data_IF_637318627875
#
_entry.id   IF_637318627875
#
_cell.length_a   1.000
_cell.length_b   1.000
_cell.length_c   1.000
_cell.angle_alpha   90.00
_cell.angle_beta   90.00
_cell.angle_gamma   90.00
#
_symmetry.space_group_name_H-M   'P 1'
#
loop_
_entity.id
_entity.type
_entity.pdbx_description
1 polymer ?
#
# COMPACT_ATOMS: atom_id res chain seq x y z
N UNK A 1 -94.21 12.73 4.28
CA UNK A 1 -95.81 12.75 3.85
C UNK A 1 -95.47 12.31 2.32
N UNK A 2 -96.41 11.93 2.00
CA UNK A 2 -97.20 11.45 0.66
C UNK A 2 -95.98 10.81 -0.81
N UNK A 3 -96.01 9.37 -0.34
CA UNK A 3 -96.54 8.81 -1.81
C UNK A 3 -96.49 9.67 -3.23
N UNK A 4 -95.87 8.95 -4.27
CA UNK A 4 -97.05 7.93 -4.89
C UNK A 4 -96.29 6.98 -6.05
N UNK A 5 -96.48 5.82 -5.71
CA UNK A 5 -96.57 4.96 -7.08
C UNK A 5 -96.77 5.61 -8.60
N UNK A 6 -96.11 4.87 -9.54
CA UNK A 6 -96.56 4.10 -10.84
C UNK A 6 -96.22 3.49 -11.63
N UNK A 7 -96.83 2.23 -11.81
CA UNK A 7 -96.31 1.48 -12.80
C UNK A 7 -96.43 1.30 -14.19
N UNK A 8 -95.64 1.00 -14.89
CA UNK A 8 -95.44 0.70 -16.15
C UNK A 8 -95.12 -0.86 -16.90
N UNK A 9 -95.68 -1.45 -17.51
CA UNK A 9 -95.90 -2.78 -17.85
C UNK A 9 -95.10 -2.99 -18.96
N UNK A 10 -94.40 -4.04 -19.53
CA UNK A 10 -93.57 -4.63 -20.38
C UNK A 10 -93.66 -4.34 -21.67
N UNK A 11 -92.88 -5.34 -22.26
CA UNK A 11 -91.74 -5.35 -23.30
C UNK A 11 -90.50 -6.20 -24.16
N UNK A 12 -91.07 -7.67 -23.69
CA UNK A 12 -89.97 -8.48 -24.13
C UNK A 12 -90.04 -8.44 -25.45
N UNK A 13 -88.69 -8.23 -25.50
CA UNK A 13 -87.90 -8.66 -26.87
C UNK A 13 -86.83 -9.55 -26.77
N UNK A 14 -87.02 -10.93 -26.82
CA UNK A 14 -86.01 -11.54 -27.04
C UNK A 14 -85.38 -11.44 -28.38
N UNK A 15 -83.83 -11.29 -28.39
CA UNK A 15 -82.78 -11.23 -29.24
C UNK A 15 -82.25 -12.24 -29.16
N UNK A 16 -82.05 -12.46 -29.93
CA UNK A 16 -80.96 -14.36 -30.00
C UNK A 16 -79.83 -13.62 -30.27
N UNK A 17 -78.70 -12.62 -29.85
CA UNK A 17 -77.84 -12.32 -29.86
C UNK A 17 -76.39 -13.44 -29.93
N UNK A 18 -76.10 -14.22 -30.88
CA UNK A 18 -75.22 -15.21 -31.05
C UNK A 18 -73.76 -14.60 -30.53
N UNK A 19 -73.57 -14.86 -28.95
CA UNK A 19 -72.37 -15.00 -28.36
C UNK A 19 -70.96 -15.26 -29.38
N UNK A 20 -70.93 -14.34 -29.90
CA UNK A 20 -68.86 -15.05 -30.46
C UNK A 20 -68.12 -15.12 -29.54
N UNK A 21 -68.11 -15.89 -29.04
CA UNK A 21 -66.76 -15.78 -27.94
C UNK A 21 -65.34 -15.08 -28.97
N UNK A 22 -64.88 -14.29 -28.56
CA UNK A 22 -63.90 -13.55 -28.94
C UNK A 22 -62.64 -14.66 -28.61
N UNK A 23 -62.48 -15.31 -28.82
CA UNK A 23 -60.91 -16.12 -28.65
C UNK A 23 -59.47 -14.94 -28.58
N UNK A 24 -59.88 -14.34 -27.25
CA UNK A 24 -58.74 -13.43 -26.65
C UNK A 24 -57.26 -14.35 -27.05
N UNK A 25 -56.68 -14.27 -27.82
CA UNK A 25 -55.14 -14.71 -28.01
C UNK A 25 -54.70 -14.09 -27.53
N UNK A 26 -54.03 -15.80 -26.10
CA UNK A 26 -53.46 -15.46 -25.10
C UNK A 26 -51.99 -14.51 -25.76
N UNK A 27 -51.83 -13.52 -25.57
CA UNK A 27 -50.32 -13.02 -25.66
C UNK A 27 -49.36 -13.30 -24.75
N UNK A 28 -48.50 -14.03 -25.75
CA UNK A 28 -47.39 -14.81 -25.07
C UNK A 28 -46.33 -13.85 -23.85
N UNK A 29 -46.92 -14.16 -22.81
CA UNK A 29 -46.73 -13.64 -21.56
C UNK A 29 -44.34 -13.64 -21.78
N UNK A 30 -44.63 -12.33 -22.13
CA UNK A 30 -42.85 -12.14 -22.13
C UNK A 30 -42.27 -12.19 -20.90
N UNK A 31 -41.76 -13.26 -20.72
CA UNK A 31 -40.92 -13.65 -19.49
C UNK A 31 -39.52 -12.30 -19.64
N UNK A 32 -39.90 -11.29 -18.81
CA UNK A 32 -38.94 -9.83 -18.70
C UNK A 32 -37.36 -10.74 -18.34
N UNK A 33 -36.92 -10.37 -19.50
CA UNK A 33 -35.32 -10.86 -19.32
C UNK A 33 -35.02 -10.44 -18.16
N UNK A 34 -33.98 -11.60 -17.21
CA UNK A 34 -33.57 -11.72 -16.01
C UNK A 34 -32.59 -10.12 -15.64
N UNK A 35 -32.95 -9.51 -14.58
CA UNK A 35 -32.25 -8.37 -14.39
C UNK A 35 -30.70 -8.34 -14.43
N UNK A 36 -30.14 -7.93 -15.56
CA UNK A 36 -28.53 -7.96 -15.51
C UNK A 36 -27.93 -8.28 -14.29
N UNK A 37 -27.50 -8.59 -13.85
CA UNK A 37 -26.50 -8.73 -12.61
C UNK A 37 -26.01 -7.73 -13.02
N UNK A 38 -25.58 -6.92 -11.79
CA UNK A 38 -24.15 -5.61 -11.73
C UNK A 38 -22.92 -6.43 -11.66
N UNK A 39 -22.16 -6.02 -13.08
CA UNK A 39 -20.78 -6.68 -12.75
C UNK A 39 -20.38 -6.83 -11.61
N UNK A 40 -19.88 -7.78 -10.91
CA UNK A 40 -19.19 -7.99 -9.63
C UNK A 40 -17.73 -7.08 -9.97
N UNK A 41 -17.51 -6.51 -8.59
CA UNK A 41 -16.40 -6.11 -8.47
C UNK A 41 -15.30 -7.00 -8.89
N UNK A 42 -14.35 -6.18 -9.30
CA UNK A 42 -12.53 -6.59 -10.29
C UNK A 42 -11.64 -5.65 -9.32
N UNK A 43 -11.04 -6.50 -9.19
CA UNK A 43 -9.22 -6.07 -8.44
C UNK A 43 -8.60 -5.76 -9.34
N UNK A 44 -8.71 -6.75 -10.90
CA UNK A 44 -8.04 -6.32 -12.45
C UNK A 44 -8.00 -4.66 -12.35
N UNK A 45 -6.70 -4.53 -12.74
CA UNK A 45 -6.58 -3.02 -13.34
C UNK A 45 -4.89 -2.67 -12.39
N UNK A 46 -4.77 -1.65 -13.31
CA UNK A 46 -3.58 -1.08 -12.88
C UNK A 46 -3.86 0.25 -12.03
N UNK A 47 -2.79 0.74 -11.01
CA UNK A 47 -3.69 1.56 -10.18
C UNK A 47 -1.87 2.83 -10.19
N UNK A 48 -2.35 4.02 -9.49
CA UNK A 48 -1.64 5.25 -8.91
C UNK A 48 -1.98 5.21 -7.62
N UNK A 49 -1.05 5.79 -6.71
CA UNK A 49 -1.63 6.43 -5.30
C UNK A 49 -0.89 7.06 -4.43
N UNK A 50 -0.91 7.58 -3.90
CA UNK A 50 -0.31 8.23 -2.54
C UNK A 50 -0.32 7.37 -1.40
N UNK A 51 0.88 7.40 -0.40
CA UNK A 51 0.82 7.25 1.09
C UNK A 51 1.33 8.06 1.65
N UNK A 52 0.92 7.88 3.38
CA UNK A 52 1.50 8.60 4.37
C UNK A 52 1.90 7.79 5.36
N UNK A 53 3.13 7.55 6.32
CA UNK A 53 3.13 6.97 7.63
C UNK A 53 3.87 6.99 8.12
N UNK A 54 4.05 6.19 9.28
CA UNK A 54 5.50 6.20 10.20
C UNK A 54 6.10 5.41 10.07
N UNK A 55 7.56 5.50 10.35
CA UNK A 55 8.42 4.02 10.06
C UNK A 55 9.54 4.33 11.41
N UNK A 56 9.72 2.84 11.77
CA UNK A 56 10.85 3.13 12.95
C UNK A 56 11.75 1.83 12.84
N UNK A 57 13.26 1.86 13.05
CA UNK A 57 14.30 1.29 12.59
C UNK A 57 14.99 1.28 13.83
N UNK A 58 16.11 -0.31 13.48
CA UNK A 58 17.12 0.01 14.41
C UNK A 58 18.50 -0.66 14.21
N UNK A 59 19.40 0.34 14.12
CA UNK A 59 20.76 0.49 13.55
C UNK A 59 21.79 -0.12 14.71
N UNK A 60 22.12 -1.30 14.12
CA UNK A 60 23.37 -2.10 15.35
C UNK A 60 25.23 -1.62 14.37
N UNK A 61 26.12 -1.07 15.01
CA UNK A 61 26.89 -0.61 14.39
C UNK A 61 27.58 -1.53 15.05
N UNK A 62 28.84 -2.17 14.65
CA UNK A 62 30.14 -3.09 15.30
C UNK A 62 31.48 -2.64 14.93
N UNK A 63 32.18 -2.91 15.51
CA UNK A 63 33.51 -2.54 14.69
C UNK A 63 34.25 -3.50 15.74
N UNK A 64 34.55 -4.84 15.08
CA UNK A 64 34.90 -5.97 15.64
C UNK A 64 36.91 -5.80 15.43
N UNK A 65 37.28 -4.95 14.10
CA UNK A 65 38.41 -4.93 14.20
C UNK A 65 38.91 -4.26 15.39
N UNK A 66 38.05 -2.95 15.48
CA UNK A 66 38.62 -1.59 16.72
C UNK A 66 38.57 -2.10 18.22
N UNK A 67 37.35 -2.65 18.09
CA UNK A 67 36.80 -3.19 19.80
C UNK A 67 35.99 -4.42 19.74
N UNK A 68 36.45 -5.77 19.83
CA UNK A 68 36.28 -7.19 19.92
C UNK A 68 34.81 -6.86 20.91
N UNK A 69 33.31 -6.91 20.72
CA UNK A 69 32.74 -6.92 21.41
C UNK A 69 31.88 -6.08 21.74
N UNK A 70 32.37 -4.82 21.19
CA UNK A 70 31.06 -3.34 21.23
C UNK A 70 30.75 -3.37 20.61
N UNK A 71 29.10 -3.58 20.73
CA UNK A 71 28.11 -3.08 19.61
C UNK A 71 27.25 -1.93 20.28
N UNK A 72 27.41 -0.75 19.02
CA UNK A 72 26.19 0.22 19.25
C UNK A 72 24.87 0.08 18.83
N UNK A 73 23.96 0.20 19.18
CA UNK A 73 22.27 0.04 18.95
C UNK A 73 21.76 1.82 19.06
N UNK A 74 21.00 2.03 18.04
CA UNK A 74 20.75 3.14 18.10
C UNK A 74 18.56 3.11 17.36
N UNK A 75 18.09 3.08 18.00
CA UNK A 75 16.72 3.74 17.66
C UNK A 75 16.55 4.40 16.51
N UNK A 76 15.61 4.52 15.64
CA UNK A 76 15.36 5.98 14.37
C UNK A 76 14.18 5.98 14.66
N UNK A 77 13.71 6.81 14.21
CA UNK A 77 12.17 6.78 14.02
C UNK A 77 11.97 8.28 13.14
N UNK A 78 10.88 7.95 12.29
CA UNK A 78 10.25 9.61 11.46
C UNK A 78 8.87 8.80 10.89
N UNK A 79 8.68 9.99 9.80
CA UNK A 79 7.49 10.30 8.95
C UNK A 79 8.11 9.51 7.13
N UNK A 80 7.55 9.09 6.75
CA UNK A 80 7.85 8.93 5.51
C UNK A 80 6.01 9.15 4.47
N UNK A 81 6.34 9.17 3.59
CA UNK A 81 4.84 9.64 2.74
C UNK A 81 5.64 9.75 1.10
N UNK A 82 5.07 9.27 0.28
CA UNK A 82 5.19 9.15 -1.25
C UNK A 82 3.64 8.88 -1.78
N UNK A 83 4.19 7.99 -2.84
CA UNK A 83 3.40 7.36 -3.98
C UNK A 83 4.11 5.56 -3.84
N UNK A 84 2.91 5.13 -4.89
CA UNK A 84 3.25 3.92 -5.20
C UNK A 84 2.33 3.89 -6.82
N UNK A 85 2.76 2.83 -7.49
CA UNK A 85 2.08 2.36 -8.73
C UNK A 85 2.32 1.03 -8.89
N UNK A 86 1.04 0.15 -9.54
CA UNK A 86 0.86 -1.03 -9.33
C UNK A 86 -0.40 -1.57 -10.53
N UNK A 87 -0.06 -3.11 -10.62
CA UNK A 87 -1.16 -3.40 -11.62
C UNK A 87 -1.62 -4.65 -10.84
N UNK A 88 -2.79 -5.07 -10.77
CA UNK A 88 -3.28 -6.54 -10.05
C UNK A 88 -4.14 -7.03 -11.19
N UNK A 89 -4.04 -8.31 -11.25
CA UNK A 89 -4.92 -9.22 -12.12
C UNK A 89 -5.24 -10.31 -11.17
N UNK A 90 -6.62 -10.70 -11.69
CA UNK A 90 -7.79 -11.10 -10.32
C UNK A 90 -8.17 -12.69 -11.21
N UNK A 91 -6.71 -13.58 -10.88
CA UNK A 91 -6.89 -15.10 -11.64
C UNK A 91 -8.44 -16.11 -10.81
N UNK A 92 -8.51 -15.48 -9.74
CA UNK A 92 -9.78 -16.37 -9.42
C UNK A 92 -10.72 -15.78 -8.64
N UNK A 93 -11.95 -16.29 -8.55
CA UNK A 93 -12.80 -15.37 -7.79
C UNK A 93 -12.18 -14.31 -6.61
N UNK A 94 -11.32 -14.81 -5.43
CA UNK A 94 -11.31 -14.30 -4.27
C UNK A 94 -9.59 -14.22 -3.88
N UNK A 95 -9.14 -14.44 -5.48
CA UNK A 95 -7.74 -14.68 -5.17
C UNK A 95 -6.79 -13.32 -6.31
N UNK A 96 -6.22 -12.45 -5.88
CA UNK A 96 -5.60 -11.64 -6.93
C UNK A 96 -3.95 -11.55 -6.90
N UNK A 97 -3.11 -11.64 -8.42
CA UNK A 97 -1.74 -11.38 -7.96
C UNK A 97 -1.49 -9.89 -8.60
N UNK A 98 -0.07 -9.58 -8.18
CA UNK A 98 0.42 -8.10 -8.50
C UNK A 98 1.52 -8.11 -8.40
N UNK A 99 1.84 -6.31 -9.06
CA UNK A 99 3.15 -6.34 -8.81
C UNK A 99 3.08 -4.32 -8.37
N UNK A 100 3.73 -4.31 -7.56
CA UNK A 100 3.53 -3.14 -7.03
C UNK A 100 5.31 -2.69 -6.46
N UNK A 101 5.27 -1.00 -7.27
CA UNK A 101 6.55 -0.19 -6.84
C UNK A 101 5.94 0.90 -5.86
N UNK A 102 6.53 1.29 -5.09
CA UNK A 102 6.60 2.44 -4.08
C UNK A 102 7.79 3.10 -4.15
N UNK A 103 7.66 4.74 -3.74
CA UNK A 103 8.81 5.50 -3.32
C UNK A 103 8.21 6.21 -2.61
N UNK A 104 9.40 6.44 -1.45
CA UNK A 104 8.65 7.43 -0.37
C UNK A 104 10.01 8.51 -0.24
N UNK A 105 9.67 9.50 0.16
CA UNK A 105 10.34 10.49 0.91
C UNK A 105 10.34 10.01 2.42
N UNK A 106 12.09 10.21 3.39
CA UNK A 106 11.76 9.97 4.47
C UNK A 106 12.24 10.77 5.27
N UNK A 107 11.61 11.18 6.29
CA UNK A 107 12.34 11.84 7.30
C UNK A 107 12.72 11.01 9.02
N UNK A 108 13.84 10.09 8.51
CA UNK A 108 13.87 9.13 9.47
C UNK A 108 15.42 9.83 10.06
N UNK A 109 15.25 10.09 10.98
CA UNK A 109 16.53 10.54 12.01
C UNK A 109 16.85 9.44 12.98
N UNK A 110 18.08 9.48 13.80
CA UNK A 110 18.49 8.53 14.37
C UNK A 110 19.86 9.13 14.86
N UNK A 111 20.23 9.45 16.62
CA UNK A 111 21.23 10.06 16.69
C UNK A 111 21.99 9.18 17.69
N UNK A 112 22.92 8.46 17.87
CA UNK A 112 23.86 7.68 18.52
C UNK A 112 25.02 8.56 18.89
N UNK A 113 25.22 8.39 20.82
CA UNK A 113 26.17 9.02 21.45
C UNK A 113 26.99 8.03 21.68
N UNK A 114 28.04 8.23 21.29
CA UNK A 114 29.53 7.75 21.90
C UNK A 114 30.62 8.21 22.63
N UNK A 115 30.96 7.44 23.82
CA UNK A 115 31.77 8.16 25.03
C UNK A 115 33.18 6.95 24.93
N UNK A 116 34.33 7.65 24.20
CA UNK A 116 35.56 6.53 24.34
C UNK A 116 36.82 7.56 24.81
N UNK A 117 37.16 6.89 25.92
CA UNK A 117 38.52 7.80 26.71
C UNK A 117 37.81 9.38 27.01
N UNK A 118 36.47 9.05 27.37
CA UNK A 118 36.14 10.81 27.45
C UNK A 118 35.97 11.69 26.79
N UNK A 119 36.21 11.30 25.87
CA UNK A 119 35.94 11.67 24.13
C UNK A 119 34.21 11.60 23.82
N UNK A 120 33.72 12.68 23.84
CA UNK A 120 32.41 11.92 23.16
C UNK A 120 32.05 13.08 21.87
N UNK A 121 31.62 11.82 21.53
CA UNK A 121 31.60 11.87 19.71
C UNK A 121 29.68 11.80 19.62
N UNK A 122 29.22 12.41 18.53
CA UNK A 122 27.57 12.27 17.74
C UNK A 122 27.48 12.03 16.57
N UNK A 123 26.95 10.92 16.52
CA UNK A 123 26.99 10.44 15.19
C UNK A 123 25.36 10.43 14.47
N UNK A 124 25.31 11.41 13.68
CA UNK A 124 23.83 11.69 13.19
C UNK A 124 23.35 10.84 11.55
N UNK A 125 22.54 9.81 11.66
CA UNK A 125 21.92 9.06 10.57
C UNK A 125 20.44 9.95 10.15
N UNK A 126 20.46 9.61 8.80
CA UNK A 126 19.38 10.20 8.08
C UNK A 126 18.78 9.25 6.99
N UNK A 127 18.22 8.96 7.04
CA UNK A 127 17.43 7.70 5.69
C UNK A 127 16.56 9.10 4.93
N UNK A 128 16.73 9.83 3.76
CA UNK A 128 16.05 10.53 2.90
C UNK A 128 15.09 9.98 1.82
N UNK A 129 15.12 8.62 1.84
CA UNK A 129 14.41 7.95 0.78
C UNK A 129 14.64 6.95 0.89
N UNK A 130 12.96 5.79 0.82
CA UNK A 130 12.67 4.30 0.62
C UNK A 130 12.38 4.15 -0.96
N UNK A 131 12.35 2.90 -1.74
CA UNK A 131 11.82 2.69 -2.82
C UNK A 131 12.26 1.03 -2.96
N UNK A 132 10.93 0.55 -3.12
CA UNK A 132 10.63 -0.86 -3.32
C UNK A 132 10.06 -1.24 -5.03
N UNK A 133 10.12 -2.72 -5.04
CA UNK A 133 9.38 -3.12 -6.34
C UNK A 133 9.29 -4.56 -5.36
N UNK A 134 7.43 -4.88 -5.39
CA UNK A 134 7.35 -6.03 -4.79
C UNK A 134 6.51 -6.98 -5.92
N UNK A 135 5.97 -8.10 -5.06
CA UNK A 135 5.13 -9.15 -5.76
C UNK A 135 4.12 -8.82 -4.68
N UNK A 136 2.78 -8.84 -5.11
CA UNK A 136 1.68 -9.59 -4.05
C UNK A 136 0.69 -10.37 -4.19
N UNK A 137 0.32 -11.18 -3.64
CA UNK A 137 -0.74 -12.19 -3.35
C UNK A 137 -1.96 -11.56 -2.30
N UNK A 138 -3.16 -11.17 -3.18
CA UNK A 138 -4.12 -10.97 -2.16
C UNK A 138 -5.40 -12.26 -2.28
N UNK A 139 -5.95 -12.06 -1.15
CA UNK A 139 -7.08 -12.38 -0.83
C UNK A 139 -8.33 -11.91 -0.70
N UNK A 140 -9.40 -12.23 -1.70
CA UNK A 140 -10.43 -11.19 -1.66
C UNK A 140 -11.75 -11.37 -1.40
N UNK A 141 -12.58 -10.50 -0.95
CA UNK A 141 -13.93 -10.62 -0.28
C UNK A 141 -15.02 -9.64 -0.49
N UNK A 142 -15.52 -9.76 -1.68
CA UNK A 142 -16.51 -8.61 -1.64
C UNK A 142 -15.32 -7.57 -2.57
N UNK A 143 -15.30 -5.98 -1.58
CA UNK A 143 -14.87 -4.89 -2.06
C UNK A 143 -13.40 -4.73 -0.76
N UNK A 144 -13.45 -6.38 -0.54
CA UNK A 144 -12.16 -5.85 1.11
C UNK A 144 -10.65 -6.89 -0.25
N UNK A 145 -9.72 -6.49 0.17
CA UNK A 145 -8.34 -7.38 -0.12
C UNK A 145 -7.45 -7.13 1.32
N UNK A 146 -7.13 -8.40 1.53
CA UNK A 146 -6.12 -8.76 2.68
C UNK A 146 -4.80 -9.43 1.59
N UNK A 147 -3.98 -8.48 1.79
CA UNK A 147 -2.85 -8.94 0.84
C UNK A 147 -1.24 -9.29 1.79
N UNK A 148 -0.48 -9.67 1.07
CA UNK A 148 1.28 -9.57 1.58
C UNK A 148 1.75 -9.90 0.38
N UNK A 149 2.68 -9.01 0.87
CA UNK A 149 4.13 -8.51 -0.80
C UNK A 149 5.07 -8.84 0.06
N UNK A 150 6.27 -8.68 -0.67
CA UNK A 150 7.43 -8.90 -0.96
C UNK A 150 8.37 -8.59 -2.29
N UNK A 151 9.35 -8.27 -1.74
CA UNK A 151 10.48 -7.91 -2.79
C UNK A 151 12.22 -7.31 -2.63
N UNK A 152 12.60 -6.28 -3.76
CA UNK A 152 13.44 -5.61 -3.31
C UNK A 152 13.35 -4.35 -2.91
N UNK A 153 14.02 -3.54 -2.08
CA UNK A 153 14.15 -2.39 -1.62
C UNK A 153 15.41 -1.26 -1.61
N UNK A 154 15.12 -0.25 -2.11
CA UNK A 154 16.43 0.65 -1.57
C UNK A 154 15.82 1.91 -0.94
N UNK A 155 17.08 2.21 -0.50
CA UNK A 155 17.08 3.37 0.78
C UNK A 155 18.41 3.92 0.28
N UNK A 156 17.96 5.61 0.26
CA UNK A 156 19.06 6.48 0.77
C UNK A 156 19.56 7.06 1.55
N UNK A 157 20.88 6.47 2.25
CA UNK A 157 21.33 7.03 3.67
C UNK A 157 22.41 8.52 3.66
N UNK A 158 22.14 9.17 4.39
CA UNK A 158 23.13 10.34 4.82
C UNK A 158 23.63 10.05 6.31
N UNK A 159 25.28 9.96 6.19
CA UNK A 159 25.30 9.89 7.52
C UNK A 159 26.38 11.22 7.93
N UNK A 160 26.56 11.93 9.15
CA UNK A 160 27.27 12.79 9.46
C UNK A 160 27.81 13.01 10.52
N UNK A 161 28.99 12.70 11.06
CA UNK A 161 29.56 12.85 11.98
C UNK A 161 30.01 14.08 12.23
N UNK A 162 29.91 14.34 14.02
CA UNK A 162 30.92 15.72 14.34
C UNK A 162 31.69 15.57 15.93
N UNK A 163 32.97 15.51 14.80
CA UNK A 163 34.28 15.52 16.25
C UNK A 163 34.41 16.82 16.47
N UNK A 164 33.94 17.16 18.12
CA UNK A 164 34.43 18.67 18.47
C UNK A 164 35.55 18.70 18.40
N UNK A 165 36.66 17.82 18.53
CA UNK A 165 38.45 17.98 18.66
C UNK A 165 38.36 18.36 17.25
N UNK A 166 38.55 17.85 16.35
CA UNK A 166 39.10 18.24 14.67
C UNK A 166 38.16 19.37 14.00
N UNK A 167 36.99 20.35 14.16
CA UNK A 167 36.18 20.82 13.98
C UNK A 167 36.16 20.44 12.43
N UNK A 168 36.01 19.63 12.19
CA UNK A 168 35.57 18.27 10.39
C UNK A 168 34.52 18.20 10.23
N UNK A 169 33.85 18.05 9.26
CA UNK A 169 32.33 17.58 9.12
C UNK A 169 32.15 16.32 8.10
N UNK A 170 32.12 15.47 8.61
CA UNK A 170 32.59 14.37 7.57
C UNK A 170 31.21 13.94 7.06
N UNK A 171 31.07 13.83 5.99
CA UNK A 171 29.35 13.50 5.14
C UNK A 171 29.73 12.13 3.84
N UNK A 172 29.30 11.39 4.44
CA UNK A 172 28.70 10.03 3.21
C UNK A 172 27.58 9.85 2.92
N UNK A 173 27.28 9.91 1.32
CA UNK A 173 26.11 9.60 0.93
C UNK A 173 26.23 8.48 0.21
N UNK A 174 25.25 7.04 0.64
CA UNK A 174 24.99 5.59 0.14
C UNK A 174 23.97 5.24 -0.08
N UNK A 175 23.54 4.40 -1.51
CA UNK A 175 22.50 3.83 -1.09
C UNK A 175 22.48 2.47 -1.28
N UNK A 176 21.86 1.81 -0.36
CA UNK A 176 21.30 0.89 0.01
C UNK A 176 20.38 -0.29 -0.47
N UNK A 177 20.99 -1.28 -0.92
CA UNK A 177 19.67 -2.28 -1.93
C UNK A 177 19.48 -3.56 -0.92
N UNK A 178 18.26 -4.12 -0.59
CA UNK A 178 17.84 -5.18 0.75
C UNK A 178 16.53 -5.63 0.03
N UNK A 179 16.09 -5.88 0.56
CA UNK A 179 14.53 -7.11 0.15
C UNK A 179 13.56 -6.44 1.60
N UNK A 180 12.32 -6.35 1.19
CA UNK A 180 11.04 -5.73 2.07
C UNK A 180 10.17 -7.20 1.84
N UNK A 181 9.27 -6.99 3.35
CA UNK A 181 8.23 -8.49 3.26
C UNK A 181 7.14 -7.50 3.90
N UNK A 182 5.73 -7.38 3.61
CA UNK A 182 4.67 -6.97 4.18
C UNK A 182 3.58 -7.49 4.00
N UNK A 183 2.28 -6.67 4.44
CA UNK A 183 1.16 -6.98 4.13
C UNK A 183 0.42 -5.87 4.50
N UNK A 184 -1.40 -5.83 4.13
CA UNK A 184 -2.05 -5.03 4.41
C UNK A 184 -3.81 -5.54 3.78
N UNK A 185 -4.27 -4.33 4.01
CA UNK A 185 -5.80 -4.03 4.00
C UNK A 185 -6.33 -3.41 3.37
N UNK A 186 -7.00 -3.46 2.01
CA UNK A 186 -7.29 -2.64 0.99
C UNK A 186 -8.78 -2.43 1.34
N UNK A 187 -9.20 -1.55 1.10
CA UNK A 187 -11.03 -1.62 1.01
C UNK A 187 -10.68 -0.34 -0.12
N UNK A 188 -11.99 -1.48 -1.40
CA UNK A 188 -12.24 0.00 -2.14
C UNK A 188 -13.73 0.44 -1.73
N UNK A 189 -14.13 1.79 -1.51
CA UNK A 189 -14.68 2.30 -1.13
C UNK A 189 -15.84 2.72 -2.44
N UNK A 190 -15.33 3.19 -2.93
CA UNK A 190 -15.68 3.48 -4.47
C UNK A 190 -15.25 2.61 -5.76
N UNK A 191 -16.20 3.06 -7.02
CA UNK A 191 -15.57 1.80 -8.01
C UNK A 191 -13.65 1.77 -8.60
N UNK A 192 -13.42 3.12 -8.41
CA UNK A 192 -11.94 3.29 -8.99
C UNK A 192 -10.95 3.96 -7.71
N UNK A 193 -11.49 3.67 -6.62
CA UNK A 193 -10.91 4.25 -5.70
C UNK A 193 -11.23 3.24 -4.02
N UNK A 194 -9.57 2.76 -3.53
CA UNK A 194 -9.24 2.34 -2.23
C UNK A 194 -8.59 2.97 -1.53
N UNK A 195 -8.75 2.60 -0.39
CA UNK A 195 -7.88 3.28 0.88
C UNK A 195 -6.72 1.40 1.49
N UNK A 196 -5.77 2.00 1.73
CA UNK A 196 -5.25 0.68 1.93
C UNK A 196 -4.51 1.21 3.78
N UNK A 197 -3.91 0.56 4.42
CA UNK A 197 -3.24 0.52 5.49
C UNK A 197 -2.46 -0.69 5.43
N UNK A 198 -1.10 -0.88 5.18
CA UNK A 198 -0.20 -0.87 4.97
C UNK A 198 1.13 -1.59 6.13
N UNK A 199 1.71 -2.37 6.41
CA UNK A 199 3.35 -2.72 7.11
C UNK A 199 4.11 -3.44 6.61
N UNK A 200 5.48 -2.95 6.59
CA UNK A 200 5.96 -3.22 5.87
C UNK A 200 7.61 -3.48 6.85
N UNK A 201 8.08 -4.24 7.12
CA UNK A 201 9.24 -4.49 7.43
C UNK A 201 10.96 -4.69 5.90
N UNK A 202 11.60 -4.12 6.19
CA UNK A 202 13.01 -3.95 5.46
C UNK A 202 14.04 -4.60 5.85
N UNK A 203 15.00 -5.00 5.24
CA UNK A 203 16.14 -5.62 5.87
C UNK A 203 17.32 -5.30 4.85
N UNK A 204 18.44 -4.28 5.34
CA UNK A 204 19.11 -3.70 4.36
C UNK A 204 20.86 -4.46 4.23
N UNK A 205 20.51 -5.60 5.56
CA UNK A 205 21.89 -6.25 5.87
C UNK A 205 22.25 -6.02 6.33
N UNK A 206 23.91 -6.23 6.23
CA UNK A 206 24.70 -6.42 6.87
C UNK A 206 26.10 -5.57 6.02
N UNK A 207 26.14 -4.43 5.88
CA UNK A 207 27.42 -3.20 5.21
C UNK A 207 28.81 -2.97 5.85
N UNK A 208 29.70 -3.23 5.15
CA UNK A 208 31.30 -2.51 5.82
C UNK A 208 31.19 -1.11 5.11
N UNK A 209 31.08 -0.01 6.13
CA UNK A 209 31.36 0.93 5.75
C UNK A 209 32.57 1.68 5.71
N UNK A 210 33.08 2.07 4.56
CA UNK A 210 34.73 2.81 5.34
C UNK A 210 34.23 4.22 5.06
N UNK A 211 34.95 4.83 6.59
CA UNK A 211 35.17 6.07 6.34
C UNK A 211 36.38 6.69 6.11
N UNK A 212 36.55 7.49 5.30
CA UNK A 212 37.90 8.29 4.90
C UNK A 212 37.51 9.75 5.96
N UNK A 213 38.44 9.56 7.23
CA UNK A 213 38.82 10.54 7.78
C UNK A 213 39.86 11.43 7.62
N UNK A 214 40.16 12.60 8.08
CA UNK A 214 41.44 12.81 8.37
C UNK A 214 41.61 13.35 9.73
N UNK A 215 42.90 12.61 10.02
CA UNK A 215 43.30 12.49 11.61
C UNK A 215 44.61 13.17 11.58
N UNK A 216 44.50 14.69 12.22
CA UNK A 216 46.08 15.50 12.26
C UNK A 216 46.22 15.98 11.25
N UNK A 217 45.15 16.02 10.12
CA UNK A 217 45.65 16.50 8.58
C UNK A 217 46.09 15.49 7.42
N UNK A 218 46.43 14.39 8.16
CA UNK A 218 46.88 13.33 7.12
C UNK A 218 45.01 12.52 6.90
N UNK A 219 45.06 12.31 5.75
CA UNK A 219 44.06 11.43 5.17
C UNK A 219 44.05 9.83 5.71
N UNK A 220 43.31 9.44 6.64
CA UNK A 220 43.64 7.90 6.71
C UNK A 220 42.14 7.26 6.54
N UNK A 221 42.34 6.19 6.25
CA UNK A 221 41.18 5.27 6.14
C UNK A 221 41.04 4.18 6.94
N UNK A 222 40.02 4.39 7.91
CA UNK A 222 38.94 3.82 9.15
C UNK A 222 38.92 2.28 8.31
N UNK A 223 39.36 1.02 8.59
CA UNK A 223 38.88 -0.14 7.91
C UNK A 223 36.93 -0.71 8.81
N UNK A 224 36.48 -1.12 7.74
CA UNK A 224 34.95 -1.30 8.12
C UNK A 224 34.41 -1.23 9.36
N UNK A 225 33.38 -0.49 9.66
CA UNK A 225 32.15 -0.68 10.69
C UNK A 225 31.28 -1.47 10.04
N UNK A 226 30.85 -2.71 10.78
CA UNK A 226 29.37 -3.61 10.01
C UNK A 226 28.13 -2.61 10.41
N UNK A 227 27.37 -2.06 9.40
CA UNK A 227 26.30 -1.85 10.32
C UNK A 227 25.26 -2.56 9.69
N UNK A 228 24.38 -3.03 10.49
CA UNK A 228 23.26 -3.53 10.54
C UNK A 228 21.88 -2.62 10.54
N UNK A 229 21.04 -2.53 9.19
CA UNK A 229 20.14 -1.40 9.38
C UNK A 229 18.66 -2.32 9.09
N UNK A 230 17.43 -2.02 10.34
CA UNK A 230 16.35 -2.98 9.47
C UNK A 230 15.24 -1.60 10.21
N UNK A 231 14.69 -1.45 9.46
CA UNK A 231 13.11 -0.73 9.58
C UNK A 231 12.00 -1.20 9.02
N UNK A 232 10.69 -0.94 9.83
CA UNK A 232 9.51 -1.25 9.92
C UNK A 232 8.78 0.27 9.86
N UNK A 233 7.49 -0.01 8.89
CA UNK A 233 6.65 0.80 8.74
C UNK A 233 5.34 0.54 8.47
N UNK A 234 4.23 1.81 8.90
CA UNK A 234 3.06 1.38 8.64
C UNK A 234 2.62 2.72 8.04
N UNK A 235 1.69 2.15 6.84
CA UNK A 235 1.55 3.57 6.06
C UNK A 235 -0.02 3.36 5.79
N UNK A 236 -0.57 4.65 5.65
CA UNK A 236 -1.86 5.01 5.11
C UNK A 236 -1.93 5.26 3.36
N UNK A 237 -2.64 4.64 2.67
CA UNK A 237 -2.51 4.93 1.18
C UNK A 237 -3.84 5.16 0.70
N UNK A 238 -3.81 5.98 -0.56
CA UNK A 238 -5.34 5.81 -1.17
C UNK A 238 -4.51 5.73 -2.55
N UNK A 239 -5.94 4.98 -3.18
CA UNK A 239 -5.28 4.85 -4.55
C UNK A 239 -6.27 4.87 -5.95
N UNK A 240 -6.36 5.39 -7.13
CA UNK A 240 -7.05 5.45 -7.83
C UNK A 240 -6.62 4.43 -8.73
N UNK A 241 -7.61 3.44 -9.30
CA UNK A 241 -7.73 2.82 -10.17
C UNK A 241 -8.16 2.79 -11.49
N UNK A 242 -7.02 2.55 -12.19
CA UNK A 242 -7.65 2.87 -13.88
C UNK A 242 -8.44 1.28 -14.35
N UNK A 243 -9.46 1.49 -14.63
CA UNK A 243 -10.85 0.55 -14.88
C UNK A 243 -9.60 -0.55 -16.34
N UNK A 244 -10.48 -1.89 -16.11
CA UNK A 244 -9.75 -2.85 -16.84
C UNK A 244 -9.50 -2.71 -17.88
N UNK A 245 -8.20 -2.40 -18.09
CA UNK A 245 -7.12 -2.48 -19.60
C UNK A 245 -8.06 -3.42 -20.55
N UNK A 246 -9.05 -2.54 -21.51
CA UNK A 246 -10.03 -3.22 -22.27
C UNK A 246 -8.46 -3.98 -23.33
N UNK A 247 -8.73 -5.40 -22.78
CA UNK A 247 -8.13 -6.62 -23.78
C UNK A 247 -8.24 -7.61 -23.03
N UNK A 248 -8.15 -8.06 -21.94
CA UNK A 248 -8.37 -8.99 -21.22
C UNK A 248 -9.41 -10.13 -21.40
N UNK A 249 -10.02 -10.98 -22.77
CA UNK A 249 -10.87 -11.53 -22.62
C UNK A 249 -10.34 -12.77 -22.99
#
# INVERSE_FOLDING_TARGET
MKKVLLAGVAGIALVTGSAHAADLSHQPVYKAPPPAMAPAFSWTGCYIGGNIGGGWGRTTASAPSLAPGISLTGDTSGVIGGGQVGCNYQFAPNWVIGIEGDGEAADIKGDATATVLGITGTAHARTDWIASVTGRLGYTWDRWMLYAKGGAAWAGDKYSADIPIFAEHIQASQTRAGWTVGGGLEWAFWQNWSAKVEYDFYDFGRRDVTFIGTIFGVPEVVPGINVKQTFSTVKFGVNYRFGPIAGAY
#
